data_IF_892961384069
#
_entry.id   IF_892961384069
#
_cell.length_a   1.000
_cell.length_b   1.000
_cell.length_c   1.000
_cell.angle_alpha   90.00
_cell.angle_beta   90.00
_cell.angle_gamma   90.00
#
_symmetry.space_group_name_H-M   'P 1'
#
loop_
_entity.id
_entity.type
_entity.pdbx_description
1 polymer ?
#
# COMPACT_ATOMS: atom_id res chain seq x y z
N UNK A 1 21.71 6.69 -4.99
CA UNK A 1 21.99 5.40 -4.02
C UNK A 1 20.95 5.20 -2.94
N UNK A 2 20.57 6.06 -1.93
CA UNK A 2 19.37 5.60 -1.12
C UNK A 2 17.52 6.33 -2.47
N UNK A 3 17.74 7.34 -2.94
CA UNK A 3 17.14 7.49 -3.48
C UNK A 3 16.22 6.58 -4.77
N UNK A 4 17.91 5.68 -4.95
CA UNK A 4 17.61 4.70 -6.01
C UNK A 4 16.85 3.52 -5.87
N UNK A 5 17.13 3.26 -4.37
CA UNK A 5 16.78 2.12 -4.09
C UNK A 5 15.42 2.37 -3.42
N UNK A 6 14.61 3.51 -2.72
CA UNK A 6 13.61 4.03 -2.50
C UNK A 6 12.82 3.98 -4.59
N UNK A 7 13.29 4.33 -5.39
CA UNK A 7 12.39 3.97 -6.65
C UNK A 7 12.48 2.48 -7.01
N UNK A 8 13.55 1.88 -6.53
CA UNK A 8 13.34 0.32 -7.12
C UNK A 8 12.67 -0.34 -6.46
N UNK A 9 12.60 0.15 -4.80
CA UNK A 9 11.80 -0.99 -3.95
C UNK A 9 10.23 -0.68 -4.43
N UNK A 10 9.48 0.85 -4.85
CA UNK A 10 8.63 1.10 -4.82
C UNK A 10 8.20 0.52 -6.58
N UNK A 11 8.93 0.68 -7.51
CA UNK A 11 8.78 -0.04 -9.28
C UNK A 11 8.41 -1.80 -9.26
N UNK A 12 9.30 -2.12 -8.28
CA UNK A 12 9.25 -3.87 -8.15
C UNK A 12 7.78 -4.28 -7.07
N UNK A 13 7.82 -3.35 -6.18
CA UNK A 13 6.36 -3.75 -6.12
C UNK A 13 5.17 -3.85 -7.08
N UNK A 14 4.89 -3.18 -8.28
CA UNK A 14 4.27 -3.42 -9.03
C UNK A 14 4.11 -4.26 -10.28
N UNK A 15 5.48 -5.36 -10.41
CA UNK A 15 5.64 -6.81 -10.60
C UNK A 15 5.08 -8.06 -10.45
N UNK A 16 3.66 -7.89 -10.31
CA UNK A 16 2.65 -8.53 -9.84
C UNK A 16 1.61 -8.63 -10.93
N UNK A 17 -0.16 -9.98 -10.40
CA UNK A 17 -0.87 -9.53 -11.68
C UNK A 17 -2.00 -8.86 -11.12
N UNK A 18 -2.20 -9.01 -10.34
CA UNK A 18 -3.35 -8.15 -9.12
C UNK A 18 -3.51 -6.76 -9.89
N UNK A 19 -4.51 -6.44 -11.05
CA UNK A 19 -4.59 -4.91 -11.13
C UNK A 19 -5.06 -4.32 -9.82
N UNK A 20 -5.77 -4.70 -8.80
CA UNK A 20 -6.51 -4.07 -8.12
C UNK A 20 -5.44 -3.41 -6.71
N UNK A 21 -4.47 -4.53 -6.29
CA UNK A 21 -3.59 -4.43 -5.64
C UNK A 21 -2.48 -3.06 -6.13
N UNK A 22 -2.16 -2.75 -7.58
CA UNK A 22 -1.76 -1.71 -8.47
C UNK A 22 -2.31 -0.70 -8.24
N UNK A 23 -3.51 -0.48 -8.68
CA UNK A 23 -4.71 0.60 -8.31
C UNK A 23 -4.48 1.03 -6.88
N UNK A 24 -5.12 0.69 -5.66
CA UNK A 24 -4.72 1.07 -4.57
C UNK A 24 -3.23 1.54 -4.57
N UNK A 25 -2.40 0.85 -4.58
CA UNK A 25 -0.69 1.41 -4.42
C UNK A 25 -0.60 2.72 -5.10
N UNK A 26 -1.22 2.80 -6.24
CA UNK A 26 -1.17 4.55 -7.73
C UNK A 26 -2.04 5.38 -6.47
N UNK A 27 -3.58 5.34 -5.94
CA UNK A 27 -4.68 5.74 -5.58
C UNK A 27 -3.27 6.54 -4.05
N UNK A 28 -2.74 5.57 -3.09
CA UNK A 28 -2.32 5.63 -2.00
C UNK A 28 -1.30 6.39 -2.40
N UNK A 29 -0.48 6.50 -3.31
CA UNK A 29 0.74 7.41 -3.91
C UNK A 29 0.03 8.82 -4.37
N UNK A 30 -1.13 8.76 -4.46
CA UNK A 30 -1.01 10.27 -5.46
C UNK A 30 -1.71 10.87 -3.99
N UNK A 31 -2.31 10.40 -2.90
CA UNK A 31 -3.10 11.03 -1.69
C UNK A 31 -2.07 11.61 -1.08
N UNK A 32 -0.59 11.21 -1.24
CA UNK A 32 0.22 11.75 -0.07
C UNK A 32 0.46 13.30 -0.44
N UNK A 33 0.28 13.93 1.05
CA UNK A 33 1.04 15.07 1.03
C UNK A 33 2.37 15.39 1.81
N UNK A 34 3.50 16.22 1.21
CA UNK A 34 4.36 16.64 2.17
C UNK A 34 4.11 17.68 3.01
N UNK A 35 4.62 18.08 4.25
CA UNK A 35 4.84 18.68 5.35
C UNK A 35 6.44 18.89 5.49
N UNK A 36 6.79 19.74 4.84
CA UNK A 36 8.15 20.93 5.54
C UNK A 36 8.50 20.68 6.58
N UNK A 37 7.85 21.61 7.43
CA UNK A 37 7.82 22.35 8.47
C UNK A 37 7.25 21.38 10.03
N UNK A 38 6.57 20.03 9.86
CA UNK A 38 6.59 18.89 10.35
C UNK A 38 7.42 17.71 9.94
N UNK A 39 7.89 17.98 8.77
CA UNK A 39 9.10 16.52 8.74
C UNK A 39 8.86 15.71 8.06
N UNK A 40 7.42 15.55 8.03
CA UNK A 40 6.28 14.20 7.47
C UNK A 40 5.73 13.94 6.02
N UNK A 41 5.18 13.16 6.07
CA UNK A 41 4.39 13.03 4.66
C UNK A 41 3.44 12.44 5.21
N UNK A 42 1.88 12.99 4.96
CA UNK A 42 1.10 12.61 5.36
C UNK A 42 -0.05 11.83 4.24
N UNK A 43 -1.43 11.13 4.69
CA UNK A 43 -2.10 11.21 3.95
C UNK A 43 -3.35 12.07 3.51
N UNK A 44 -3.48 12.85 2.54
CA UNK A 44 -5.14 13.41 2.21
C UNK A 44 -5.99 12.74 2.31
N UNK A 45 -7.26 12.83 3.47
CA UNK A 45 -8.00 11.90 3.66
C UNK A 45 -8.83 12.30 2.50
N UNK A 46 -9.42 13.30 2.14
CA UNK A 46 -10.60 13.68 1.15
C UNK A 46 -10.38 12.96 -0.12
N UNK A 47 -9.16 13.56 -0.44
CA UNK A 47 -8.22 12.43 -1.60
C UNK A 47 -8.37 11.43 -1.63
N UNK A 48 -8.12 10.87 -0.44
CA UNK A 48 -8.08 9.41 -0.50
C UNK A 48 -9.76 8.79 -0.75
N UNK A 49 -11.00 9.28 0.30
CA UNK A 49 -12.28 8.79 -0.03
C UNK A 49 -12.46 8.85 -0.98
N UNK A 50 -12.05 10.31 -2.30
CA UNK A 50 -13.13 10.35 -3.04
C UNK A 50 -12.32 9.04 -4.53
N UNK A 51 -11.11 8.66 -4.40
CA UNK A 51 -10.09 7.84 -5.54
C UNK A 51 -10.67 6.44 -4.63
N UNK A 52 -10.66 5.92 -3.23
CA UNK A 52 -11.89 4.87 -3.05
C UNK A 52 -13.20 4.88 -3.39
N UNK A 53 -13.95 5.97 -3.72
CA UNK A 53 -15.09 6.07 -3.97
C UNK A 53 -15.16 5.23 -5.71
N UNK A 54 -14.26 6.13 -6.81
CA UNK A 54 -14.05 5.92 -7.43
C UNK A 54 -13.11 4.43 -8.07
N UNK A 55 -12.57 3.94 -7.23
CA UNK A 55 -12.13 2.83 -7.26
C UNK A 55 -13.25 1.26 -7.25
N UNK A 56 -14.37 1.69 -6.85
CA UNK A 56 -15.44 0.79 -6.43
C UNK A 56 -16.09 0.78 -8.05
N UNK A 57 -15.77 1.73 -8.82
CA UNK A 57 -16.80 1.50 -10.02
C UNK A 57 -15.91 0.82 -11.50
N UNK A 58 -14.28 1.02 -11.23
CA UNK A 58 -13.63 0.06 -12.03
C UNK A 58 -12.64 -0.86 -11.86
N UNK A 59 -12.51 -1.16 -10.25
CA UNK A 59 -12.18 -2.25 -9.90
C UNK A 59 -12.67 -3.05 -8.94
N UNK A 60 -12.68 -4.56 -8.52
CA UNK A 60 -12.81 -5.34 -7.41
C UNK A 60 -12.12 -5.11 -6.64
N UNK A 61 -12.16 -5.58 -5.18
CA UNK A 61 -11.16 -5.46 -4.23
C UNK A 61 -10.33 -6.77 -3.84
N UNK A 62 -9.58 -6.47 -3.78
CA UNK A 62 -8.02 -7.80 -3.92
C UNK A 62 -9.42 -8.62 -2.86
N UNK A 63 -8.99 -9.68 -2.91
CA UNK A 63 -9.65 -10.87 -2.50
C UNK A 63 -8.99 -11.83 -0.78
N UNK A 64 -7.55 -11.68 -1.15
CA UNK A 64 -6.98 -11.96 -0.12
C UNK A 64 -6.53 -11.00 0.66
N UNK A 65 -6.06 -11.28 2.09
CA UNK A 65 -5.72 -10.39 3.16
C UNK A 65 -4.38 -9.66 3.36
N UNK A 66 -3.33 -10.45 2.59
CA UNK A 66 -1.62 -9.81 2.87
C UNK A 66 -1.81 -8.01 1.81
N UNK A 67 -2.51 -7.48 1.89
CA UNK A 67 -2.62 -6.02 1.07
C UNK A 67 -1.65 -4.95 1.68
N UNK A 68 -0.81 -5.41 2.39
CA UNK A 68 -0.01 -3.88 3.42
C UNK A 68 0.87 -3.19 2.59
N UNK A 69 1.00 -4.12 1.33
CA UNK A 69 2.35 -2.94 0.32
C UNK A 69 1.08 -1.86 -0.45
N UNK A 70 0.06 -1.95 -0.22
CA UNK A 70 -0.77 -0.32 -0.21
C UNK A 70 -0.06 0.79 0.88
N UNK A 71 0.61 0.42 1.74
CA UNK A 71 1.11 1.38 3.32
C UNK A 71 2.81 1.83 2.25
N UNK A 72 3.38 1.01 1.20
CA UNK A 72 4.51 1.37 1.15
C UNK A 72 5.08 2.60 0.72
N UNK A 73 3.61 3.49 -0.28
CA UNK A 73 4.15 4.90 -0.11
C UNK A 73 4.40 5.62 0.56
N UNK A 74 3.93 5.52 1.52
CA UNK A 74 3.87 6.22 2.72
C UNK A 74 4.95 6.06 3.34
N UNK A 75 5.40 4.74 3.82
CA UNK A 75 6.32 4.38 4.08
C UNK A 75 7.97 4.73 3.62
N UNK A 76 7.98 4.75 2.46
CA UNK A 76 9.21 4.82 1.33
C UNK A 76 8.80 6.76 1.17
N UNK A 77 7.90 7.17 1.54
CA UNK A 77 8.04 8.96 1.17
C UNK A 77 8.12 9.52 2.68
N UNK A 78 8.33 8.97 3.84
CA UNK A 78 8.68 9.08 4.54
C UNK A 78 10.39 8.75 5.74
N UNK A 79 11.48 9.88 5.81
CA UNK A 79 12.57 9.72 6.11
C UNK A 79 12.22 9.26 8.10
N UNK A 80 11.44 9.60 8.66
CA UNK A 80 11.06 9.44 10.44
C UNK A 80 10.40 8.50 10.64
N UNK A 81 11.25 6.99 11.38
CA UNK A 81 10.46 6.46 11.65
C UNK A 81 9.16 6.46 12.47
N UNK A 82 9.15 7.54 13.53
CA UNK A 82 8.43 7.63 14.40
C UNK A 82 6.88 7.97 13.48
N UNK A 83 7.34 9.41 12.96
CA UNK A 83 5.96 9.93 12.07
C UNK A 83 5.43 9.28 11.12
N UNK A 84 6.16 8.52 10.51
CA UNK A 84 6.13 7.08 9.53
C UNK A 84 4.76 6.42 10.12
N UNK A 85 5.54 5.90 11.27
CA UNK A 85 4.77 4.59 12.11
C UNK A 85 3.37 5.24 12.23
N UNK A 86 2.73 6.58 12.72
CA UNK A 86 1.70 7.08 13.53
C UNK A 86 1.13 7.34 11.53
N UNK A 87 1.34 7.74 10.56
CA UNK A 87 0.43 7.80 9.44
C UNK A 87 0.00 6.38 8.95
N UNK A 88 1.08 5.48 8.68
CA UNK A 88 0.67 4.37 8.24
C UNK A 88 -0.44 3.40 9.39
N UNK A 89 -0.46 3.36 10.90
CA UNK A 89 -1.39 3.37 11.70
C UNK A 89 -3.38 3.69 11.12
N UNK A 90 -2.69 5.19 10.91
CA UNK A 90 -4.26 6.06 10.80
C UNK A 90 -4.81 5.55 8.96
N UNK A 91 -3.66 4.83 8.55
CA UNK A 91 -3.66 4.81 6.75
C UNK A 91 -4.41 3.07 6.81
N UNK A 92 -3.63 2.42 7.42
CA UNK A 92 -4.20 1.04 7.72
C UNK A 92 -5.73 0.78 8.14
N UNK A 93 -5.85 1.51 9.01
CA UNK A 93 -7.29 1.78 9.43
C UNK A 93 -8.57 1.89 8.55
N UNK A 94 -8.11 2.88 7.73
CA UNK A 94 -9.01 3.28 6.65
C UNK A 94 -9.18 2.10 5.48
N UNK A 95 -8.16 1.50 5.08
CA UNK A 95 -8.24 0.29 4.06
C UNK A 95 -8.95 -0.66 4.92
N UNK A 96 -8.31 -1.26 6.33
CA UNK A 96 -9.29 -2.19 6.72
C UNK A 96 -10.87 -2.08 6.72
N UNK A 97 -11.27 -0.59 7.06
CA UNK A 97 -12.78 -0.72 7.10
C UNK A 97 -13.62 -0.85 5.74
N UNK A 98 -12.69 -0.07 4.88
CA UNK A 98 -12.90 -0.11 3.14
C UNK A 98 -13.00 -1.73 2.35
N UNK A 99 -12.38 -1.75 3.14
CA UNK A 99 -12.11 -4.02 2.35
C UNK A 99 -13.22 -4.90 3.16
N UNK A 100 -13.32 -4.20 4.30
CA UNK A 100 -13.99 -4.80 5.11
C UNK A 100 -13.40 -6.11 5.78
N UNK A 101 -12.79 -6.20 6.27
CA UNK A 101 -11.57 -6.72 7.21
C UNK A 101 -11.47 -6.69 8.47
N UNK A 102 -12.41 -5.59 9.05
CA UNK A 102 -12.64 -5.02 10.66
C UNK A 102 -11.94 -6.81 11.53
N UNK A 103 -12.25 -7.87 11.18
CA UNK A 103 -12.31 -9.07 12.02
C UNK A 103 -10.74 -9.07 12.68
N UNK A 104 -10.27 -8.64 11.58
CA UNK A 104 -8.31 -8.19 11.58
C UNK A 104 -7.86 -7.38 11.91
N UNK A 105 -8.54 -6.11 12.38
CA UNK A 105 -7.80 -4.94 12.45
C UNK A 105 -6.66 -4.96 13.83
N UNK A 106 -6.26 -5.91 14.54
CA UNK A 106 -5.08 -5.64 15.62
C UNK A 106 -4.24 -6.55 15.20
N UNK A 107 -4.41 -7.18 13.90
CA UNK A 107 -3.44 -8.55 13.13
C UNK A 107 -2.50 -6.96 12.15
N UNK A 108 -3.41 -6.65 11.45
CA UNK A 108 -3.09 -5.46 10.24
C UNK A 108 -2.17 -4.09 11.12
N UNK A 109 -2.93 -3.49 12.01
CA UNK A 109 -1.91 -2.75 12.96
C UNK A 109 -0.63 -3.24 13.20
N UNK A 110 -0.69 -4.35 14.28
CA UNK A 110 0.57 -4.65 14.78
C UNK A 110 1.79 -5.37 12.87
N UNK A 111 1.04 -6.09 12.15
CA UNK A 111 2.25 -6.15 11.01
C UNK A 111 2.33 -5.13 10.06
N UNK A 112 1.52 -3.59 10.30
CA UNK A 112 1.77 -2.16 9.78
C UNK A 112 3.34 -2.00 10.72
N UNK A 113 3.21 -1.84 12.06
CA UNK A 113 4.78 -1.65 12.53
C UNK A 113 5.71 -2.47 11.96
N UNK A 114 5.17 -3.78 12.07
CA UNK A 114 6.40 -4.75 11.72
C UNK A 114 7.07 -4.36 10.05
N UNK A 115 6.26 -3.76 9.13
CA UNK A 115 6.50 -3.64 7.97
C UNK A 115 6.57 -2.06 7.74
N UNK A 116 6.39 -1.29 8.78
CA UNK A 116 7.55 -0.12 8.66
C UNK A 116 8.79 0.00 9.13
N UNK A 117 8.84 -0.80 10.33
CA UNK A 117 10.25 -1.23 10.85
C UNK A 117 11.21 -1.97 9.81
N UNK A 118 10.83 -2.93 8.99
CA UNK A 118 11.20 -3.48 8.26
C UNK A 118 11.62 -2.89 7.07
N UNK A 119 10.52 -2.02 6.58
CA UNK A 119 11.46 -1.16 5.22
C UNK A 119 12.58 0.13 5.66
N UNK A 120 12.14 0.47 6.67
CA UNK A 120 12.77 1.61 7.46
C UNK A 120 14.87 1.18 7.42
N UNK A 121 14.80 0.25 8.03
CA UNK A 121 15.79 -0.40 8.60
C UNK A 121 16.59 -1.29 7.61
N UNK A 122 16.13 -1.86 6.08
CA UNK A 122 16.82 -1.71 5.09
C UNK A 122 16.71 -1.21 4.44
N UNK A 123 16.19 0.01 4.48
CA UNK A 123 16.74 1.43 3.29
C UNK A 123 17.82 1.96 4.74
N UNK A 124 17.96 1.96 5.80
CA UNK A 124 18.89 2.93 6.36
C UNK A 124 20.03 1.94 6.26
N UNK A 125 19.94 0.41 6.69
CA UNK A 125 21.29 -0.65 6.75
C UNK A 125 20.84 -1.80 5.66
N UNK A 126 21.06 -2.02 4.39
CA UNK A 126 20.33 -3.03 3.51
C UNK A 126 21.01 -4.61 4.16
N UNK A 127 22.45 -4.64 4.50
CA UNK A 127 23.53 -5.55 5.34
C UNK A 127 23.19 -5.99 6.28
N UNK A 128 21.38 -5.47 6.88
CA UNK A 128 21.31 -5.92 8.23
C UNK A 128 21.17 -7.70 8.19
N UNK A 129 21.29 -8.44 9.48
CA UNK A 129 21.13 -10.39 9.32
C UNK A 129 19.71 -10.07 10.21
N UNK A 130 19.24 -11.26 9.17
CA UNK A 130 18.02 -11.86 9.53
C UNK A 130 17.61 -11.52 11.11
N UNK A 131 18.13 -12.31 12.32
CA UNK A 131 17.88 -12.26 13.23
C UNK A 131 17.84 -10.62 13.99
N UNK A 132 19.14 -9.83 13.41
CA UNK A 132 18.80 -8.22 13.94
C UNK A 132 17.62 -7.79 13.62
N UNK A 133 17.00 -8.02 12.08
CA UNK A 133 15.83 -7.03 11.74
C UNK A 133 14.76 -7.90 12.47
N UNK A 134 14.46 -9.25 12.64
CA UNK A 134 13.40 -9.83 13.51
C UNK A 134 13.32 -8.78 14.70
N UNK A 135 14.50 -8.89 15.53
CA UNK A 135 14.92 -8.08 16.68
C UNK A 135 14.56 -6.85 16.63
N UNK A 136 14.92 -6.04 16.27
CA UNK A 136 14.56 -5.05 16.01
C UNK A 136 12.75 -4.74 15.54
N UNK A 137 12.31 -5.70 14.82
CA UNK A 137 11.49 -5.72 14.77
C UNK A 137 9.98 -6.15 16.05
N UNK A 138 10.86 -6.97 16.96
CA UNK A 138 9.79 -7.22 18.09
C UNK A 138 9.91 -6.33 18.98
N UNK A 139 11.11 -5.35 18.97
CA UNK A 139 11.14 -4.56 19.70
C UNK A 139 10.18 -3.18 19.61
N UNK A 140 9.28 -2.48 18.24
CA UNK A 140 8.92 -1.63 17.74
C UNK A 140 7.49 -2.62 18.16
N UNK A 141 7.16 -3.69 18.16
CA UNK A 141 5.71 -4.25 18.30
C UNK A 141 5.66 -4.16 19.97
N UNK A 142 6.70 -4.45 20.68
CA UNK A 142 7.00 -4.24 22.51
C UNK A 142 6.45 -3.08 22.88
N UNK A 143 7.00 -1.89 22.09
CA UNK A 143 6.84 -0.61 22.64
C UNK A 143 5.51 0.22 22.09
N UNK A 144 4.97 -0.52 21.30
CA UNK A 144 3.79 0.27 20.64
C UNK A 144 2.67 0.13 21.69
N UNK A 145 2.46 1.62 21.70
CA UNK A 145 1.49 2.54 22.76
C UNK A 145 0.38 2.95 21.23
N UNK A 146 -1.30 2.40 21.79
CA UNK A 146 -2.27 2.85 21.43
C UNK A 146 -3.42 3.11 22.24
N UNK A 147 -4.31 3.79 22.46
CA UNK A 147 -5.64 3.97 23.11
C UNK A 147 -6.40 3.68 22.93
N UNK A 148 -7.10 3.13 22.99
CA UNK A 148 -8.38 2.25 23.57
C UNK A 148 -9.69 1.91 24.56
N UNK A 149 -10.46 1.80 23.98
CA UNK A 149 -11.29 1.24 25.28
C UNK A 149 -10.79 0.10 25.50
N UNK A 150 -11.65 -0.28 26.91
CA UNK A 150 -10.69 -1.46 27.90
C UNK A 150 -11.03 -2.84 26.91
N UNK A 151 -12.24 -2.91 26.48
CA UNK A 151 -12.34 -4.27 25.70
C UNK A 151 -11.83 -4.58 24.76
N UNK A 152 -11.36 -3.46 23.64
CA UNK A 152 -10.22 -3.08 22.52
C UNK A 152 -9.42 -3.58 23.14
N UNK A 153 -8.73 -3.19 24.25
CA UNK A 153 -7.16 -2.75 24.92
C UNK A 153 -7.05 -4.53 25.28
N UNK A 154 -8.27 -5.19 25.55
CA UNK A 154 -7.44 -6.72 26.08
C UNK A 154 -7.51 -7.22 24.62
N UNK A 155 -8.31 -6.94 23.72
CA UNK A 155 -7.97 -7.87 22.68
C UNK A 155 -6.50 -7.59 21.79
N UNK A 156 -6.49 -6.17 21.88
CA UNK A 156 -4.97 -5.79 20.91
C UNK A 156 -3.77 -6.32 22.04
N UNK A 157 -3.79 -6.52 23.30
CA UNK A 157 -2.77 -6.94 23.96
C UNK A 157 -2.73 -8.12 23.78
N UNK A 158 -3.74 -8.89 23.68
CA UNK A 158 -3.90 -10.67 23.31
C UNK A 158 -3.18 -10.92 21.84
N UNK A 159 -3.89 -10.16 20.82
CA UNK A 159 -3.02 -10.03 19.77
C UNK A 159 -1.25 -9.67 19.90
N UNK A 160 -0.94 -8.72 20.54
CA UNK A 160 0.04 -7.94 20.23
C UNK A 160 1.23 -9.51 21.32
N UNK A 161 0.50 -9.92 21.73
CA UNK A 161 1.06 -11.30 23.19
C UNK A 161 1.28 -12.20 21.58
N UNK A 162 0.52 -12.60 21.26
CA UNK A 162 0.42 -13.93 19.94
C UNK A 162 1.70 -13.33 18.81
N UNK A 163 1.71 -12.25 18.63
CA UNK A 163 2.68 -11.56 17.34
C UNK A 163 4.27 -11.80 17.82
N UNK A 164 3.92 -11.21 19.07
CA UNK A 164 5.70 -11.10 19.68
C UNK A 164 6.10 -12.58 19.66
N UNK A 165 5.11 -13.41 20.25
CA UNK A 165 5.54 -15.23 19.88
C UNK A 165 5.86 -15.78 18.85
N UNK A 166 5.73 -15.52 18.35
CA UNK A 166 5.45 -16.22 16.50
C UNK A 166 6.73 -15.26 15.98
N UNK A 167 7.08 -13.77 16.44
CA UNK A 167 8.44 -13.50 15.97
C UNK A 167 9.44 -14.11 16.90
N UNK A 168 9.14 -14.30 17.86
CA UNK A 168 10.53 -15.68 18.88
C UNK A 168 10.85 -16.88 18.32
N UNK A 169 9.23 -17.19 17.48
CA UNK A 169 9.60 -18.85 16.71
C UNK A 169 10.11 -18.28 15.70
N UNK A 170 10.57 -17.65 14.69
CA UNK A 170 11.06 -17.13 13.86
C UNK A 170 12.04 -16.96 13.89
N UNK A 171 12.62 -16.20 15.08
CA UNK A 171 14.21 -15.88 15.76
C UNK A 171 15.00 -17.61 16.16
N UNK A 172 14.11 -18.27 16.30
CA UNK A 172 14.40 -20.00 16.36
C UNK A 172 14.44 -20.90 15.33
N UNK A 173 14.01 -20.32 14.15
CA UNK A 173 13.71 -21.11 13.20
C UNK A 173 12.74 -22.19 12.55
N UNK A 174 11.82 -21.90 13.63
CA UNK A 174 10.41 -22.33 13.86
C UNK A 174 9.57 -22.14 13.29
N UNK A 175 9.67 -22.27 11.64
CA UNK A 175 8.88 -21.59 10.81
C UNK A 175 7.54 -21.94 10.71
N UNK A 176 6.65 -21.13 10.04
CA UNK A 176 5.11 -21.62 9.90
C UNK A 176 5.03 -21.90 8.11
N UNK A 177 4.43 -22.63 6.93
CA UNK A 177 3.92 -22.56 5.99
C UNK A 177 2.63 -21.64 5.98
N UNK A 178 2.66 -20.86 4.87
CA UNK A 178 1.79 -19.61 4.66
C UNK A 178 0.41 -19.77 4.69
N UNK A 179 -0.55 -19.03 5.41
CA UNK A 179 -2.41 -19.51 5.69
C UNK A 179 -2.39 -18.28 4.89
N UNK A 180 -3.58 -18.53 4.27
CA UNK A 180 -4.85 -17.46 4.39
C UNK A 180 -5.49 -16.90 5.45
N UNK A 181 -4.71 -15.63 5.48
CA UNK A 181 -5.67 -14.65 6.62
C UNK A 181 -4.54 -14.41 7.85
N UNK A 182 -3.34 -15.01 7.88
CA UNK A 182 -2.13 -14.96 8.91
C UNK A 182 -1.32 -14.05 8.31
N UNK A 183 -1.60 -12.54 8.22
CA UNK A 183 -1.37 -11.56 7.91
C UNK A 183 0.57 -11.25 8.70
N UNK A 184 0.49 -11.77 9.70
CA UNK A 184 1.94 -11.23 10.68
C UNK A 184 2.88 -12.75 9.95
N UNK A 185 2.47 -14.00 10.49
CA UNK A 185 2.98 -14.57 9.79
C UNK A 185 3.32 -14.18 8.09
N UNK A 186 2.60 -14.09 7.12
CA UNK A 186 2.84 -14.07 6.24
C UNK A 186 4.06 -13.68 5.88
N UNK A 187 3.79 -12.19 6.73
CA UNK A 187 5.18 -10.98 6.56
C UNK A 187 5.99 -11.94 6.91
N UNK A 188 6.46 -12.24 8.34
CA UNK A 188 7.81 -12.94 8.40
C UNK A 188 8.13 -14.39 7.81
N UNK A 189 6.91 -14.59 7.09
CA UNK A 189 7.49 -15.89 5.92
C UNK A 189 8.16 -15.00 5.15
N UNK A 190 7.77 -14.18 4.42
CA UNK A 190 8.45 -13.53 3.31
C UNK A 190 9.98 -13.07 3.24
N UNK A 191 9.81 -12.49 4.82
CA UNK A 191 11.19 -12.23 5.34
C UNK A 191 12.15 -13.17 5.45
N UNK A 192 11.66 -14.82 6.27
CA UNK A 192 12.18 -15.49 6.00
C UNK A 192 13.17 -16.18 4.35
N UNK A 193 11.79 -15.95 3.45
CA UNK A 193 12.52 -16.42 2.17
C UNK A 193 13.34 -15.77 1.58
N UNK A 194 13.45 -14.70 1.95
CA UNK A 194 14.40 -13.78 1.27
C UNK A 194 15.44 -13.96 1.81
N UNK A 195 16.09 -14.34 3.12
CA UNK A 195 17.49 -14.67 4.21
C UNK A 195 17.48 -15.88 3.88
N UNK A 196 16.92 -16.74 3.95
CA UNK A 196 16.77 -18.29 4.30
C UNK A 196 16.48 -19.02 3.17
N UNK A 197 14.94 -19.33 2.14
CA UNK A 197 15.38 -19.96 1.42
C UNK A 197 14.00 -19.55 0.40
N UNK A 198 14.23 -19.83 -0.68
CA UNK A 198 13.26 -19.03 -1.84
C UNK A 198 11.98 -19.92 -1.88
N UNK A 199 11.00 -19.82 -1.34
CA UNK A 199 9.47 -20.61 -1.16
C UNK A 199 8.48 -19.88 -1.83
N UNK A 200 7.86 -20.35 -2.75
CA UNK A 200 6.61 -20.02 -3.57
C UNK A 200 5.70 -19.09 -2.04
N UNK A 201 5.42 -18.05 -2.63
CA UNK A 201 4.12 -17.00 -2.34
C UNK A 201 2.69 -17.29 -2.93
N UNK A 202 1.51 -17.46 -1.36
CA UNK A 202 0.71 -17.87 -2.07
C UNK A 202 -0.70 -17.21 -2.69
N UNK A 203 0.21 -15.45 -2.95
CA UNK A 203 -0.71 -14.64 -3.67
C UNK A 203 0.05 -13.39 -4.00
N UNK A 204 -0.34 -12.34 -4.75
CA UNK A 204 0.09 -11.25 -5.41
C UNK A 204 0.61 -10.23 -4.27
N UNK A 205 -0.22 -9.98 -2.94
CA UNK A 205 -0.31 -9.63 -2.13
C UNK A 205 1.29 -9.69 -1.79
N UNK A 206 1.78 -10.84 -1.19
CA UNK A 206 2.81 -11.34 -0.43
C UNK A 206 4.34 -11.16 -1.56
N UNK A 207 3.78 -11.50 -2.84
CA UNK A 207 4.49 -11.53 -3.96
C UNK A 207 5.40 -10.08 -4.12
N UNK A 208 4.40 -8.86 -4.36
CA UNK A 208 4.85 -7.48 -4.07
C UNK A 208 5.73 -7.05 -2.80
N UNK A 209 5.29 -7.45 -2.07
CA UNK A 209 6.18 -7.20 -0.59
C UNK A 209 7.40 -8.16 -0.51
N UNK A 210 7.46 -9.34 -0.89
CA UNK A 210 8.71 -9.79 -1.48
C UNK A 210 9.84 -9.03 -2.80
N UNK A 211 8.79 -9.12 -3.84
CA UNK A 211 10.03 -8.28 -4.98
C UNK A 211 10.39 -6.72 -4.57
N UNK A 212 9.17 -5.69 -3.69
CA UNK A 212 9.91 -4.73 -2.62
C UNK A 212 10.70 -4.93 -2.35
N UNK A 213 10.84 -6.27 -1.33
CA UNK A 213 12.27 -6.33 -0.35
C UNK A 213 13.72 -7.06 -1.14
N UNK A 214 13.29 -7.60 -1.98
CA UNK A 214 14.28 -7.88 -2.60
C UNK A 214 15.06 -6.96 -3.60
N UNK A 215 14.47 -6.01 -4.25
CA UNK A 215 15.29 -4.97 -4.87
C UNK A 215 15.39 -3.88 -3.70
N UNK A 216 15.78 -3.82 -2.52
CA UNK A 216 16.45 -2.91 -1.84
C UNK A 216 17.67 -4.08 -1.51
N UNK A 217 17.94 -5.27 -1.56
CA UNK A 217 18.44 -5.95 -1.03
C UNK A 217 19.70 -6.13 -2.56
N UNK A 218 18.72 -6.65 -3.52
CA UNK A 218 19.50 -6.89 -4.43
C UNK A 218 19.55 -5.43 -6.19
N UNK A 219 20.44 -5.32 -6.98
CA UNK A 219 19.82 -4.22 -7.53
C UNK A 219 19.41 -4.62 -9.05
N UNK A 220 18.96 -5.78 -9.18
CA UNK A 220 18.79 -6.29 -10.79
C UNK A 220 17.52 -6.70 -10.62
N UNK A 221 16.01 -6.15 -10.95
CA UNK A 221 15.67 -6.97 -11.65
C UNK A 221 15.03 -6.70 -13.04
N UNK A 222 14.77 -8.20 -13.35
CA UNK A 222 13.47 -7.64 -14.77
C UNK A 222 12.38 -7.25 -15.07
N UNK A 223 12.35 -6.34 -14.63
CA UNK A 223 11.05 -6.05 -14.08
C UNK A 223 10.03 -6.27 -15.59
N UNK A 224 8.88 -7.10 -15.47
CA UNK A 224 7.82 -6.76 -16.06
C UNK A 224 6.49 -5.97 -15.84
N UNK A 225 6.43 -4.76 -16.17
CA UNK A 225 5.61 -3.84 -15.31
C UNK A 225 4.87 -3.16 -16.25
N UNK A 226 3.52 -3.09 -16.79
CA UNK A 226 2.61 -2.79 -17.19
C UNK A 226 2.57 -0.41 -16.88
N UNK A 227 2.73 -0.31 -18.40
CA UNK A 227 2.51 1.20 -18.18
C UNK A 227 4.06 1.93 -17.22
N UNK A 228 4.88 0.72 -17.20
CA UNK A 228 6.16 1.40 -16.55
C UNK A 228 6.73 2.90 -16.46
N UNK A 229 6.61 4.02 -17.38
CA UNK A 229 6.45 5.10 -17.66
C UNK A 229 6.02 5.84 -16.52
N UNK A 230 4.93 5.59 -15.94
CA UNK A 230 3.92 5.90 -15.26
C UNK A 230 4.31 5.76 -13.86
N UNK A 231 4.74 4.22 -13.78
CA UNK A 231 5.42 3.61 -12.29
C UNK A 231 6.49 4.83 -12.05
N UNK A 232 7.31 5.05 -13.32
CA UNK A 232 8.52 4.84 -12.65
C UNK A 232 8.04 6.51 -12.51
N UNK A 233 7.32 7.21 -13.00
CA UNK A 233 6.65 8.91 -12.63
C UNK A 233 6.34 8.94 -11.33
N UNK A 234 5.73 8.03 -10.65
CA UNK A 234 5.21 7.97 -9.53
C UNK A 234 6.51 7.55 -8.08
N UNK A 235 6.87 6.40 -8.33
CA UNK A 235 8.51 6.52 -8.08
C UNK A 235 9.61 7.92 -7.46
N UNK A 236 9.58 8.74 -8.73
CA UNK A 236 10.14 10.21 -8.76
C UNK A 236 9.42 10.76 -7.84
N UNK A 237 8.02 10.88 -7.99
CA UNK A 237 7.15 11.77 -7.14
C UNK A 237 7.37 11.18 -5.65
N UNK A 238 7.13 10.38 -5.39
CA UNK A 238 8.07 9.49 -3.99
C UNK A 238 9.00 10.48 -3.04
N UNK A 239 10.09 10.19 -3.97
CA UNK A 239 11.61 10.88 -3.57
C UNK A 239 11.47 12.32 -3.66
N UNK A 240 10.74 12.82 -4.28
CA UNK A 240 10.25 14.44 -4.32
C UNK A 240 9.52 14.42 -2.71
N UNK A 241 8.25 14.29 -2.51
CA UNK A 241 7.82 14.15 -1.12
C UNK A 241 8.96 14.03 -0.32
N UNK A 242 9.40 12.80 -0.23
CA UNK A 242 10.95 12.49 1.00
C UNK A 242 11.80 13.74 1.05
N UNK A 243 11.89 14.71 -0.34
CA UNK A 243 12.56 15.40 -0.18
C UNK A 243 11.74 16.91 0.47
N UNK A 244 10.59 16.92 0.98
CA UNK A 244 9.58 18.03 1.11
C UNK A 244 9.70 19.31 0.01
N UNK A 245 9.67 18.66 -1.20
CA UNK A 245 9.57 19.14 -2.16
C UNK A 245 8.40 19.36 -3.59
N UNK A 246 7.53 18.91 -2.94
CA UNK A 246 6.07 18.91 -3.64
C UNK A 246 5.65 20.35 -3.32
N UNK A 247 5.13 20.81 -1.76
CA UNK A 247 4.46 21.17 -1.11
C UNK A 247 3.20 21.08 -1.93
N UNK A 248 2.34 20.03 -1.64
CA UNK A 248 1.33 20.00 -2.61
C UNK A 248 0.38 20.61 -1.54
N UNK A 249 -0.86 21.35 -2.17
CA UNK A 249 -2.12 21.73 -1.32
C UNK A 249 -2.88 20.55 -1.20
N UNK A 250 -3.75 20.60 -0.26
CA UNK A 250 -4.77 19.67 0.43
C UNK A 250 -5.76 19.70 -0.55
N UNK A 251 -6.45 18.41 -0.45
CA UNK A 251 -7.83 18.19 -1.88
C UNK A 251 -9.02 19.47 -1.34
N UNK A 252 -9.06 20.15 -1.76
CA UNK A 252 -10.64 20.59 -1.01
C UNK A 252 -11.84 20.27 -1.86
N UNK A 253 -12.05 19.76 -3.25
CA UNK A 253 -13.00 19.35 -3.82
C UNK A 253 -13.57 18.11 -3.76
N UNK A 254 -14.66 17.92 -4.02
CA UNK A 254 -15.60 16.36 -3.95
C UNK A 254 -15.63 15.85 -5.57
N UNK A 255 -15.68 14.97 -5.52
CA UNK A 255 -15.96 14.52 -6.99
C UNK A 255 -16.81 13.06 -7.06
N UNK A 256 -17.75 12.82 -7.48
CA UNK A 256 -18.42 11.83 -7.47
C UNK A 256 -18.49 10.97 -9.04
N UNK A 257 -18.37 9.63 -9.30
CA UNK A 257 -17.77 9.16 -10.86
C UNK A 257 -19.03 8.87 -11.07
N UNK A 258 -20.76 9.29 -10.69
CA UNK A 258 -21.46 9.41 -11.47
C UNK A 258 -21.79 10.25 -11.88
N UNK A 259 -21.14 11.92 -12.45
CA UNK A 259 -20.57 12.92 -13.14
C UNK A 259 -20.25 11.94 -14.68
N UNK A 260 -19.13 11.90 -14.69
CA UNK A 260 -18.60 10.59 -15.30
C UNK A 260 -20.28 9.80 -16.65
N UNK A 261 -21.69 9.68 -16.20
CA UNK A 261 -22.89 9.16 -16.59
C UNK A 261 -23.22 10.02 -17.60
N UNK A 262 -23.19 11.28 -17.78
CA UNK A 262 -23.35 12.44 -18.31
C UNK A 262 -22.38 12.90 -19.88
N UNK A 263 -21.50 12.23 -19.97
CA UNK A 263 -20.52 12.15 -20.81
C UNK A 263 -20.49 10.87 -22.11
N UNK A 264 -20.53 11.84 -23.75
CA UNK A 264 -20.38 11.00 -24.54
C UNK A 264 -18.72 10.52 -24.89
N UNK A 265 -18.90 9.56 -25.96
CA UNK A 265 -17.52 8.97 -26.56
C UNK A 265 -17.51 10.34 -27.53
N UNK A 266 -15.86 10.43 -27.70
CA UNK A 266 -14.94 11.85 -27.56
C UNK A 266 -14.84 12.43 -26.89
N UNK A 267 -15.71 12.95 -25.62
CA UNK A 267 -15.79 14.20 -24.66
C UNK A 267 -14.33 14.06 -24.05
N UNK A 268 -13.75 15.00 -24.11
CA UNK A 268 -12.12 15.72 -22.90
C UNK A 268 -13.08 16.66 -21.67
N UNK A 269 -12.86 16.04 -20.31
CA UNK A 269 -13.06 16.71 -19.50
C UNK A 269 -11.49 17.02 -18.47
N UNK A 270 -11.47 17.99 -17.40
CA UNK A 270 -10.91 17.96 -16.39
C UNK A 270 -11.63 17.15 -15.29
N UNK A 271 -11.49 16.20 -14.72
CA UNK A 271 -11.80 15.44 -13.57
C UNK A 271 -10.91 15.56 -12.73
N UNK A 272 -11.93 16.27 -11.11
CA UNK A 272 -10.71 16.00 -9.89
C UNK A 272 -9.91 15.45 -9.40
N UNK A 273 -10.57 14.11 -9.69
CA UNK A 273 -9.42 12.70 -9.65
C UNK A 273 -8.84 12.19 -10.25
N UNK A 274 -9.00 11.84 -11.74
CA UNK A 274 -8.48 11.44 -12.99
C UNK A 274 -7.83 12.89 -14.03
N UNK A 275 -8.26 13.75 -13.57
CA UNK A 275 -6.93 14.67 -14.19
C UNK A 275 -8.32 14.83 -15.85
N UNK A 276 -6.91 15.74 -16.42
CA UNK A 276 -7.78 15.43 -18.05
C UNK A 276 -8.20 13.98 -18.47
N UNK A 277 -9.29 13.72 -18.76
CA UNK A 277 -9.82 12.66 -18.91
C UNK A 277 -10.24 12.48 -20.78
N UNK A 278 -10.13 11.56 -21.48
CA UNK A 278 -10.80 11.60 -23.05
C UNK A 278 -11.87 9.72 -22.95
N UNK A 279 -13.43 10.03 -22.82
CA UNK A 279 -13.96 9.10 -23.45
C UNK A 279 -14.08 8.55 -24.25
N UNK A 280 -13.48 7.03 -24.25
CA UNK A 280 -12.92 6.25 -25.22
C UNK A 280 -14.26 5.21 -26.09
N UNK A 281 -14.65 4.84 -24.93
CA UNK A 281 -16.17 4.15 -25.31
C UNK A 281 -17.38 4.53 -24.32
N UNK A 282 -18.70 4.14 -24.65
CA UNK A 282 -19.41 4.07 -23.52
C UNK A 282 -20.53 3.46 -24.20
N UNK A 283 -21.15 2.55 -23.60
CA UNK A 283 -21.67 1.08 -23.90
C UNK A 283 -22.64 0.87 -22.70
N UNK A 284 -23.96 0.23 -22.65
CA UNK A 284 -24.84 0.00 -22.01
C UNK A 284 -25.35 -1.35 -22.39
N UNK A 285 -25.41 -2.43 -21.43
CA UNK A 285 -25.74 -3.65 -22.14
C UNK A 285 -25.91 -4.30 -20.44
N UNK A 286 -27.31 -5.31 -20.62
CA UNK A 286 -27.24 -6.09 -19.50
C UNK A 286 -27.47 -5.16 -17.84
N UNK A 287 -27.93 -4.04 -17.95
CA UNK A 287 -28.57 -3.23 -17.36
C UNK A 287 -27.41 -2.04 -16.40
N UNK A 288 -26.01 -2.54 -17.22
CA UNK A 288 -24.72 -2.05 -16.72
C UNK A 288 -24.08 -1.21 -17.80
N UNK A 289 -24.90 0.09 -17.32
CA UNK A 289 -23.76 1.22 -18.11
C UNK A 289 -22.15 0.94 -18.10
N UNK A 290 -20.90 1.04 -19.04
CA UNK A 290 -19.82 0.86 -18.66
C UNK A 290 -19.42 2.02 -19.90
N UNK A 291 -18.39 2.73 -19.07
CA UNK A 291 -17.39 3.90 -19.25
C UNK A 291 -16.01 3.79 -19.35
N UNK A 292 -15.36 3.49 -20.56
CA UNK A 292 -13.94 3.72 -20.89
C UNK A 292 -13.44 4.81 -20.89
N UNK A 293 -12.60 5.12 -20.49
CA UNK A 293 -12.13 6.57 -20.51
C UNK A 293 -10.24 6.43 -20.01
N UNK A 294 -9.97 7.40 -21.04
CA UNK A 294 -8.24 7.00 -20.97
C UNK A 294 -8.14 8.56 -19.81
N UNK A 295 -7.33 8.13 -19.27
CA UNK A 295 -6.03 9.53 -18.44
C UNK A 295 -4.76 9.33 -18.24
N UNK A 296 -4.03 10.42 -18.11
CA UNK A 296 -2.33 9.82 -17.42
C UNK A 296 -1.79 8.43 -17.03
N UNK A 297 -2.96 8.08 -16.11
CA UNK A 297 -2.19 7.32 -15.47
C UNK A 297 -2.84 5.91 -15.69
N UNK A 298 -3.34 5.66 -17.07
CA UNK A 298 -3.85 4.68 -17.52
C UNK A 298 -5.49 4.91 -18.39
N UNK A 299 -5.82 3.93 -18.97
CA UNK A 299 -7.41 3.16 -19.42
C UNK A 299 -8.07 2.47 -17.88
N UNK A 300 -9.07 3.14 -17.92
CA UNK A 300 -10.14 2.52 -17.06
C UNK A 300 -11.64 2.36 -17.32
N UNK A 301 -12.26 1.22 -16.88
CA UNK A 301 -13.54 1.10 -17.11
C UNK A 301 -14.69 1.21 -16.61
N UNK A 302 -15.48 2.20 -16.22
CA UNK A 302 -16.14 2.24 -15.20
C UNK A 302 -17.31 1.64 -15.41
N UNK A 303 -17.86 1.01 -14.54
CA UNK A 303 -19.22 0.43 -14.30
C UNK A 303 -20.36 0.65 -13.21
N UNK A 304 -21.14 0.98 -13.93
CA UNK A 304 -22.70 1.88 -13.23
C UNK A 304 -23.55 0.80 -13.52
N UNK A 305 -24.26 0.26 -12.63
CA UNK A 305 -25.43 -0.42 -12.54
C UNK A 305 -26.71 0.06 -11.91
N UNK A 306 -27.72 -0.16 -12.98
CA UNK A 306 -29.11 0.20 -12.64
C UNK A 306 -29.43 0.16 -11.58
N UNK A 307 -29.40 1.01 -10.22
CA UNK A 307 -30.35 0.17 -9.26
C UNK A 307 -31.73 0.17 -9.27
#
# INVERSE_FOLDING_TARGET
MRDDLIKNCYISSFDIEDSSLKHLMIIGTKCLIDNKLQRNVYVDNNRLKDELIYFNFYESKPQYSDVLNVLLPLILSNTNIQKSEEEVLALIQKYVRYLKKEQYLFDYILASVLYNSLIHNLIDNKDMEYEEILQSIKEKVIGLQIELDKTSMIKFQMARIKAIQVIDNYIDLKICDYEENEIITNLLNVIYDIYMEDREVINDGLLSIKKSILSILSADANLNIDNIDFISSMAMYITKLRKYSINKSSYNISSDPRSLINLNKGDTIVDPILNKIQVISKDFCDNVLRISIKSKSGQYTFSFKRV
#
